data_IF_518587493414
#
_entry.id   IF_518587493414
#
_cell.length_a   1.000
_cell.length_b   1.000
_cell.length_c   1.000
_cell.angle_alpha   90.00
_cell.angle_beta   90.00
_cell.angle_gamma   90.00
#
_symmetry.space_group_name_H-M   'P 1'
#
loop_
_entity.id
_entity.type
_entity.pdbx_description
1 polymer ?
#
# COMPACT_ATOMS: atom_id res chain seq x y z
N UNK A 1 -9.06 0.75 11.83
CA UNK A 1 -7.48 1.96 11.79
C UNK A 1 -8.78 2.96 11.05
N UNK A 2 -8.95 4.17 11.11
CA UNK A 2 -9.41 5.15 9.79
C UNK A 2 -8.70 4.97 8.75
N UNK A 3 -7.55 5.08 8.64
CA UNK A 3 -6.41 5.22 7.44
C UNK A 3 -4.79 4.88 7.54
N UNK A 4 -4.68 4.25 6.71
CA UNK A 4 -2.75 4.37 6.61
C UNK A 4 -2.40 4.72 5.43
N UNK A 5 -1.09 4.88 5.56
CA UNK A 5 -0.72 5.95 4.14
C UNK A 5 0.23 4.88 4.07
N UNK A 6 0.29 4.90 2.26
CA UNK A 6 1.32 4.11 1.96
C UNK A 6 2.12 4.99 0.73
N UNK A 7 3.54 5.18 0.88
CA UNK A 7 3.93 6.12 0.46
C UNK A 7 4.75 5.56 -1.00
N UNK A 8 4.54 6.35 -2.06
CA UNK A 8 4.83 5.73 -3.43
C UNK A 8 6.22 5.93 -3.90
N UNK A 9 6.84 5.63 -4.54
CA UNK A 9 8.22 6.19 -5.00
C UNK A 9 8.30 5.37 -6.18
N UNK A 10 8.28 5.93 -7.56
CA UNK A 10 8.33 5.23 -8.91
C UNK A 10 9.99 5.48 -9.06
N UNK A 11 10.05 4.15 -9.69
CA UNK A 11 11.25 4.23 -9.94
C UNK A 11 11.76 3.65 -11.57
N UNK A 12 13.01 3.73 -12.06
CA UNK A 12 13.03 2.95 -13.43
C UNK A 12 12.61 1.98 -13.78
N UNK A 13 12.54 0.75 -13.35
CA UNK A 13 12.10 -0.86 -13.25
C UNK A 13 10.99 -0.79 -12.69
N UNK A 14 10.17 -0.19 -11.80
CA UNK A 14 8.98 -0.35 -10.83
C UNK A 14 8.61 0.96 -10.11
N UNK A 15 8.15 0.13 -8.75
CA UNK A 15 7.14 1.35 -7.94
C UNK A 15 7.52 0.50 -6.56
N UNK A 16 8.65 1.25 -5.68
CA UNK A 16 8.73 0.91 -3.98
C UNK A 16 6.81 1.83 -3.23
N UNK A 17 6.68 1.16 -2.66
CA UNK A 17 5.46 1.29 -1.66
C UNK A 17 6.50 0.91 -0.22
N UNK A 18 5.67 1.99 0.37
CA UNK A 18 6.37 1.81 1.99
C UNK A 18 5.47 2.66 2.75
N UNK A 19 5.52 1.95 4.65
CA UNK A 19 4.64 2.18 5.39
C UNK A 19 5.49 3.23 5.93
N UNK A 20 5.13 4.32 6.87
CA UNK A 20 5.94 5.06 7.86
C UNK A 20 6.20 4.34 8.96
N UNK A 21 7.13 4.66 9.87
CA UNK A 21 7.74 4.08 10.84
C UNK A 21 6.19 3.95 11.89
N UNK A 22 5.62 5.28 12.17
CA UNK A 22 4.27 5.42 12.91
C UNK A 22 3.13 4.32 12.49
N UNK A 23 2.72 4.19 11.08
CA UNK A 23 1.57 3.07 10.57
C UNK A 23 2.28 2.10 10.76
N UNK A 24 3.49 1.41 11.41
CA UNK A 24 3.54 0.20 11.06
C UNK A 24 3.66 -0.18 12.61
N UNK A 25 3.94 0.75 13.53
CA UNK A 25 3.82 0.49 15.27
C UNK A 25 2.03 0.33 15.30
N UNK A 26 1.09 1.46 14.48
CA UNK A 26 -0.44 1.65 14.73
C UNK A 26 -1.23 0.29 14.28
N UNK A 27 -0.17 -0.18 13.07
CA UNK A 27 -1.40 -1.99 12.47
C UNK A 27 -0.50 -3.07 13.40
N UNK A 28 0.70 -2.52 14.13
CA UNK A 28 1.05 -4.38 15.13
C UNK A 28 0.38 -3.29 16.39
N UNK A 29 -0.32 -2.59 16.73
CA UNK A 29 -1.18 -1.98 17.87
C UNK A 29 -2.56 -2.86 18.12
N UNK A 30 -3.13 -2.54 16.67
CA UNK A 30 -4.28 -3.05 15.78
C UNK A 30 -4.56 -4.57 15.62
N UNK A 31 -3.47 -5.08 15.02
CA UNK A 31 -2.89 -6.23 14.68
C UNK A 31 -2.16 -6.84 15.04
N UNK A 32 -1.83 -7.19 16.28
CA UNK A 32 -1.03 -7.70 17.04
C UNK A 32 -0.37 -9.02 16.54
N UNK A 33 -1.09 -9.96 15.69
CA UNK A 33 -0.36 -11.36 14.89
C UNK A 33 0.22 -10.71 13.42
N UNK A 34 -0.21 -9.60 12.97
CA UNK A 34 0.53 -9.14 11.54
C UNK A 34 2.06 -9.16 11.70
N UNK A 35 2.23 -9.54 10.69
CA UNK A 35 3.72 -9.28 10.21
C UNK A 35 3.95 -8.03 9.31
N UNK A 36 3.84 -6.91 9.81
CA UNK A 36 3.95 -5.74 8.10
C UNK A 36 5.23 -5.47 7.81
N UNK A 37 5.52 -5.09 6.44
CA UNK A 37 6.96 -5.03 5.56
C UNK A 37 6.55 -3.45 5.92
N UNK A 38 7.69 -3.09 5.96
CA UNK A 38 8.55 -1.29 5.68
C UNK A 38 8.23 -1.08 4.66
N UNK A 39 8.40 -1.89 3.69
CA UNK A 39 8.86 -1.92 2.03
C UNK A 39 8.49 -2.91 0.77
N UNK A 40 7.93 -2.70 -0.05
CA UNK A 40 7.36 -3.49 -1.11
C UNK A 40 8.13 -3.15 -2.36
N UNK A 41 9.20 -3.64 -2.94
CA UNK A 41 9.30 -3.19 -4.36
C UNK A 41 7.91 -4.44 -5.48
N UNK A 42 7.88 -3.61 -6.14
CA UNK A 42 7.21 -4.12 -7.46
C UNK A 42 7.67 -3.84 -8.99
N UNK A 43 8.69 -4.72 -9.31
CA UNK A 43 9.23 -4.54 -10.66
C UNK A 43 8.06 -4.43 -12.05
N UNK A 44 8.24 -4.16 -12.97
CA UNK A 44 7.46 -3.90 -14.18
C UNK A 44 8.78 -3.29 -15.38
N UNK A 45 7.96 -4.51 -16.56
CA UNK A 45 9.39 -3.97 -17.63
C UNK A 45 8.40 -2.93 -17.80
N UNK A 46 9.86 -2.01 -18.45
CA UNK A 46 9.59 -0.65 -19.13
C UNK A 46 8.62 -0.42 -20.32
N UNK A 47 7.81 -1.13 -21.04
CA UNK A 47 7.48 -1.25 -22.17
C UNK A 47 5.57 -0.96 -21.74
N UNK A 48 5.06 -0.50 -20.84
CA UNK A 48 4.50 -0.49 -20.10
C UNK A 48 3.60 0.80 -20.30
N UNK A 49 2.99 1.10 -21.29
CA UNK A 49 1.67 2.50 -21.36
C UNK A 49 0.07 1.88 -20.59
N UNK A 50 0.60 0.59 -20.26
CA UNK A 50 -0.72 -0.22 -19.55
C UNK A 50 -0.47 0.31 -17.68
N UNK A 51 0.49 0.89 -17.06
CA UNK A 51 0.72 0.90 -16.16
C UNK A 51 -0.27 1.45 -15.05
N UNK A 52 -1.02 2.31 -15.65
CA UNK A 52 -2.79 2.71 -14.95
C UNK A 52 -3.62 1.16 -14.88
N UNK A 53 -3.62 0.74 -15.67
CA UNK A 53 -4.32 -0.49 -15.25
C UNK A 53 -3.60 -1.78 -14.70
N UNK A 54 -2.67 -1.74 -14.40
CA UNK A 54 -1.89 -2.57 -14.20
C UNK A 54 -2.03 -2.41 -12.52
N UNK A 55 -1.73 -1.30 -12.11
CA UNK A 55 -1.90 -0.93 -10.75
C UNK A 55 -2.98 -1.02 -9.84
N UNK A 56 -4.32 -0.81 -10.41
CA UNK A 56 -5.34 -0.83 -9.97
C UNK A 56 -5.82 -2.34 -9.72
N UNK A 57 -5.19 -2.97 -10.41
CA UNK A 57 -4.72 -4.69 -10.16
C UNK A 57 -4.00 -5.18 -8.91
N UNK A 58 -2.85 -4.60 -9.11
CA UNK A 58 -2.28 -4.70 -8.02
C UNK A 58 -2.09 -4.08 -6.57
N UNK A 59 -2.73 -2.57 -6.11
CA UNK A 59 -3.91 -2.56 -5.03
C UNK A 59 -4.00 -3.37 -4.40
N UNK A 60 -5.06 -4.13 -4.85
CA UNK A 60 -5.75 -5.03 -4.15
C UNK A 60 -4.70 -6.03 -3.09
N UNK A 61 -3.94 -6.80 -3.82
CA UNK A 61 -2.76 -7.97 -4.07
C UNK A 61 -1.62 -7.38 -2.78
N UNK A 62 -1.39 -5.98 -3.04
CA UNK A 62 -0.46 -5.09 -2.32
C UNK A 62 -0.50 -5.04 -0.91
N UNK A 63 -1.91 -4.99 -0.46
CA UNK A 63 -2.21 -4.62 0.93
C UNK A 63 -2.07 -5.74 1.83
N UNK A 64 -2.43 -7.28 1.67
CA UNK A 64 -1.99 -8.42 2.52
C UNK A 64 -0.42 -8.46 2.64
N UNK A 65 0.20 -8.01 1.48
CA UNK A 65 1.68 -8.14 1.61
C UNK A 65 2.64 -7.29 2.74
N UNK A 66 1.85 -5.74 2.52
CA UNK A 66 2.78 -4.45 2.82
C UNK A 66 2.05 -4.46 4.87
N UNK A 67 0.76 -5.40 4.70
CA UNK A 67 0.48 -5.02 6.75
C UNK A 67 0.30 -6.34 7.10
N UNK A 68 0.62 -7.55 6.49
CA UNK A 68 0.56 -8.84 7.02
C UNK A 68 -0.74 -9.48 7.60
N UNK A 69 -1.42 -8.87 6.76
CA UNK A 69 -2.88 -8.93 7.10
C UNK A 69 -3.56 -10.11 6.09
N UNK A 70 -3.58 -11.17 6.05
CA UNK A 70 -4.60 -12.44 4.98
C UNK A 70 -5.87 -12.57 5.01
N UNK A 71 -6.50 -12.02 6.13
CA UNK A 71 -7.83 -12.44 6.01
C UNK A 71 -8.32 -11.28 5.76
N UNK A 72 -9.06 -11.20 4.65
CA UNK A 72 -10.07 -10.14 4.14
C UNK A 72 -10.94 -9.42 4.78
N UNK A 73 -11.24 -9.92 6.06
CA UNK A 73 -12.24 -9.43 6.91
C UNK A 73 -11.53 -8.56 7.80
N UNK A 74 -9.96 -9.20 8.41
CA UNK A 74 -9.39 -8.27 9.34
C UNK A 74 -8.95 -6.61 8.08
N UNK A 75 -8.86 -7.28 7.30
CA UNK A 75 -8.49 -6.39 6.09
C UNK A 75 -9.34 -4.71 5.88
N UNK A 76 -10.55 -5.38 6.35
CA UNK A 76 -11.42 -4.56 6.23
C UNK A 76 -11.80 -3.44 7.65
N UNK A 77 -11.08 -3.79 8.69
CA UNK A 77 -10.91 -3.31 9.93
C UNK A 77 -9.93 -1.82 8.97
N UNK A 78 -8.83 -1.87 8.36
CA UNK A 78 -8.52 -0.67 7.84
C UNK A 78 -9.78 0.18 6.72
N UNK A 79 -10.00 1.48 7.22
CA UNK A 79 -11.25 2.28 6.46
C UNK A 79 -11.05 2.81 5.19
N UNK A 80 -9.74 3.12 5.46
CA UNK A 80 -9.17 3.81 4.07
C UNK A 80 -7.73 3.69 3.68
N UNK A 81 -7.46 3.49 2.66
CA UNK A 81 -5.83 3.40 2.09
C UNK A 81 -5.47 4.42 0.81
N UNK A 82 -4.45 5.31 1.67
CA UNK A 82 -4.07 6.51 0.98
C UNK A 82 -2.34 6.15 0.76
N UNK A 83 -2.56 6.52 -1.38
CA UNK A 83 -1.53 6.26 -1.70
C UNK A 83 -0.89 6.90 -2.23
N UNK A 84 0.38 8.13 -1.31
CA UNK A 84 1.17 9.15 -1.52
C UNK A 84 1.98 8.68 -2.15
N UNK A 85 2.24 10.08 -3.32
CA UNK A 85 4.02 9.99 -3.72
C UNK A 85 4.46 11.59 -3.40
N UNK A 86 5.61 11.38 -2.36
CA UNK A 86 6.57 12.09 -1.85
C UNK A 86 6.75 13.39 -2.91
N UNK A 87 6.72 13.24 -4.35
CA UNK A 87 7.04 14.31 -4.96
C UNK A 87 5.84 15.35 -5.42
N UNK A 88 4.52 14.58 -5.08
CA UNK A 88 3.32 15.44 -5.34
C UNK A 88 2.56 15.64 -3.83
N UNK A 89 1.98 16.98 -3.74
CA UNK A 89 1.39 17.38 -2.89
C UNK A 89 -0.05 16.62 -2.54
N UNK A 90 -0.57 16.34 -3.10
CA UNK A 90 -1.82 15.08 -3.03
C UNK A 90 -1.84 13.96 -3.10
N UNK A 91 -2.47 13.37 -2.26
CA UNK A 91 -2.54 11.74 -2.58
C UNK A 91 -3.23 11.33 -3.92
N UNK A 92 -2.16 10.22 -4.78
CA UNK A 92 -2.67 9.49 -6.03
C UNK A 92 -3.15 9.01 -6.22
N UNK A 93 -3.99 8.17 -4.99
CA UNK A 93 -5.33 7.26 -4.76
C UNK A 93 -5.57 7.21 -3.42
N UNK A 94 -7.09 6.76 -3.51
CA UNK A 94 -7.27 6.33 -2.28
C UNK A 94 -8.12 5.36 -2.27
N UNK A 95 -8.26 4.30 -1.39
CA UNK A 95 -8.93 3.31 -1.69
C UNK A 95 -9.88 2.89 -0.57
N UNK A 96 -11.02 2.90 -1.03
CA UNK A 96 -11.82 2.38 0.38
C UNK A 96 -12.12 1.13 0.71
N UNK A 97 -12.12 0.69 1.65
CA UNK A 97 -12.31 -0.84 2.03
C UNK A 97 -13.36 -1.71 2.59
N UNK A 98 -14.57 -0.60 2.89
CA UNK A 98 -15.73 -0.59 3.34
C UNK A 98 -16.51 -1.48 2.00
#
# INVERSE_FOLDING_TARGET
MDKVIITMTKQLDGINFGLSPLDLKKLKEEFPDSTPTRKVFVSFDYNETDFQPLFEKVKKYFLPVLTGIEDPKELKKIRQVHFFDPSKRIPDATIDLN
#
